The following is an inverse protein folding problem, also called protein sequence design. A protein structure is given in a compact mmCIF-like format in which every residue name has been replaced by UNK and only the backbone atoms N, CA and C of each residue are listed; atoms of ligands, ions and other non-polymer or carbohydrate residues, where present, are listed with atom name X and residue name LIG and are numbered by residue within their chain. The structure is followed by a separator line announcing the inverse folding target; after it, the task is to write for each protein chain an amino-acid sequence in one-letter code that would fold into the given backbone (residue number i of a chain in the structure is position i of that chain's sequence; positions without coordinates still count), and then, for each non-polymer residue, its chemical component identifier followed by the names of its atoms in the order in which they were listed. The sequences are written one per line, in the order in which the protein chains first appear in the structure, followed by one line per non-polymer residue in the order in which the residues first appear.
data_IF_004763373700
#
_entry.id   IF_004763373700
#
_cell.length_a   1.000
_cell.length_b   1.000
_cell.length_c   1.000
_cell.angle_alpha   90.00
_cell.angle_beta   90.00
_cell.angle_gamma   90.00
#
_symmetry.space_group_name_H-M   'P 1'
#
loop_
_entity.id
_entity.type
_entity.pdbx_description
1 polymer ?
#
# COMPACT_ATOMS: atom_id res chain seq x y z
N UNK A 1 -30.41 38.98 5.90
CA UNK A 1 -31.06 37.46 6.35
C UNK A 1 -30.42 36.78 5.47
N UNK A 2 -31.16 36.86 4.41
CA UNK A 2 -30.94 35.96 3.29
C UNK A 2 -29.21 35.30 2.58
N UNK A 3 -28.92 36.24 2.30
CA UNK A 3 -27.15 36.52 1.91
C UNK A 3 -26.26 35.99 2.87
N UNK A 4 -26.44 35.67 4.57
CA UNK A 4 -25.97 35.20 5.88
C UNK A 4 -26.10 33.54 5.47
N UNK A 5 -27.46 33.20 5.33
CA UNK A 5 -28.07 31.94 5.26
C UNK A 5 -27.34 31.20 4.19
N UNK A 6 -26.92 32.23 3.05
CA UNK A 6 -26.16 31.32 1.77
C UNK A 6 -24.21 30.51 2.18
N UNK A 7 -23.87 31.87 3.17
CA UNK A 7 -22.41 31.36 3.81
C UNK A 7 -22.66 30.54 4.34
N UNK A 8 -23.56 30.57 5.30
CA UNK A 8 -23.72 28.97 6.46
C UNK A 8 -23.60 27.58 5.68
N UNK A 9 -24.22 27.58 4.69
CA UNK A 9 -24.61 26.65 3.97
C UNK A 9 -23.63 26.17 2.76
N UNK A 10 -22.97 27.38 2.45
CA UNK A 10 -21.46 27.03 2.05
C UNK A 10 -20.06 26.05 2.85
N UNK A 11 -20.38 26.63 4.36
CA UNK A 11 -19.44 26.21 5.32
C UNK A 11 -20.09 24.82 5.49
N UNK A 12 -21.15 24.23 5.70
CA UNK A 12 -21.60 22.52 5.43
C UNK A 12 -20.39 21.58 4.63
N UNK A 13 -20.19 21.80 3.26
CA UNK A 13 -20.08 21.50 2.23
C UNK A 13 -18.30 21.54 2.32
N UNK A 14 -17.65 21.84 3.04
CA UNK A 14 -16.40 22.28 3.18
C UNK A 14 -15.65 21.15 4.04
N UNK A 15 -16.79 19.63 4.36
CA UNK A 15 -16.08 19.08 5.60
C UNK A 15 -14.64 17.94 4.95
N UNK A 16 -13.83 18.16 5.36
CA UNK A 16 -12.52 17.76 5.49
C UNK A 16 -12.78 16.21 5.41
N UNK A 17 -12.03 15.52 4.38
CA UNK A 17 -12.33 14.36 4.20
C UNK A 17 -10.74 13.50 5.15
N UNK A 18 -11.15 13.00 6.02
CA UNK A 18 -10.21 12.45 6.71
C UNK A 18 -9.69 11.04 6.36
N UNK A 19 -8.61 10.55 5.72
CA UNK A 19 -8.04 9.89 5.31
C UNK A 19 -7.76 8.90 6.68
N UNK A 20 -8.29 7.53 6.71
CA UNK A 20 -7.52 7.08 7.92
C UNK A 20 -5.91 6.70 7.07
N UNK A 21 -5.28 6.51 8.38
CA UNK A 21 -3.67 6.19 7.81
C UNK A 21 -2.85 5.81 8.82
N UNK A 22 -3.37 4.11 9.82
CA UNK A 22 -2.72 3.81 10.59
C UNK A 22 -1.09 2.40 10.01
N UNK A 23 -0.34 3.30 9.69
CA UNK A 23 0.49 2.23 8.47
C UNK A 23 1.37 1.66 9.61
N UNK A 24 1.51 1.90 10.90
CA UNK A 24 2.16 1.35 12.04
C UNK A 24 1.64 -0.46 11.98
N UNK A 25 0.28 -1.00 12.02
CA UNK A 25 -0.33 -2.12 12.07
C UNK A 25 -0.09 -2.67 10.86
N UNK A 26 0.32 -2.50 9.56
CA UNK A 26 0.88 -2.84 8.52
C UNK A 26 2.20 -3.40 8.56
N UNK A 27 3.31 -2.96 8.79
CA UNK A 27 4.51 -2.51 9.25
C UNK A 27 5.04 -4.40 8.82
N UNK A 28 4.27 -5.18 9.66
CA UNK A 28 4.54 -6.77 9.22
C UNK A 28 2.91 -7.75 9.21
N UNK A 29 3.58 -8.54 8.66
CA UNK A 29 1.90 -9.79 8.76
C UNK A 29 2.16 -9.97 7.65
N UNK A 30 1.20 -10.96 7.32
CA UNK A 30 0.74 -11.86 5.95
C UNK A 30 -0.64 -11.15 5.17
N UNK A 31 -0.20 -10.95 3.72
CA UNK A 31 -0.99 -9.85 3.40
C UNK A 31 -1.54 -10.72 1.83
N UNK A 32 -2.82 -10.31 1.50
CA UNK A 32 -3.35 -11.02 0.01
C UNK A 32 -3.02 -9.60 -0.94
N UNK A 33 -3.03 -10.01 -2.22
CA UNK A 33 -2.78 -8.75 -3.47
C UNK A 33 -3.53 -9.24 -4.50
N UNK A 34 -4.27 -9.04 -5.56
CA UNK A 34 -4.48 -9.23 -6.86
C UNK A 34 -3.67 -8.34 -7.84
N UNK A 35 -4.02 -9.60 -8.85
CA UNK A 35 -3.00 -9.11 -10.13
C UNK A 35 -3.78 -9.33 -11.65
N UNK A 36 -3.46 -8.59 -12.48
CA UNK A 36 -3.92 -8.92 -13.74
C UNK A 36 -2.93 -9.87 -14.63
N UNK A 37 -3.09 -10.64 -15.29
CA UNK A 37 -2.39 -11.47 -16.00
C UNK A 37 -3.07 -12.22 -17.62
N UNK A 38 -3.09 -11.61 -18.87
CA UNK A 38 -3.59 -11.63 -19.90
C UNK A 38 -5.22 -11.62 -19.20
N UNK A 39 -5.35 -10.69 -18.84
CA UNK A 39 -7.30 -10.11 -18.64
C UNK A 39 -7.74 -11.12 -17.65
N UNK A 40 -6.68 -12.19 -16.94
CA UNK A 40 -7.78 -13.01 -15.79
C UNK A 40 -7.12 -12.67 -14.60
N UNK A 41 -7.77 -12.39 -13.22
CA UNK A 41 -7.50 -11.58 -12.19
C UNK A 41 -6.85 -12.81 -11.28
N UNK A 42 -5.46 -12.84 -11.11
CA UNK A 42 -4.92 -13.91 -9.59
C UNK A 42 -4.58 -13.68 -8.45
N UNK A 43 -4.55 -13.97 -7.95
CA UNK A 43 -4.30 -14.30 -6.07
C UNK A 43 -3.04 -14.33 -6.04
N UNK A 44 -1.95 -13.58 -5.23
CA UNK A 44 -1.23 -13.68 -4.63
C UNK A 44 -1.26 -13.27 -3.10
N UNK A 45 -0.27 -14.24 -2.44
CA UNK A 45 -0.15 -13.88 -0.88
C UNK A 45 1.36 -13.27 -0.71
N UNK A 46 1.67 -12.12 0.53
CA UNK A 46 3.58 -12.61 0.79
C UNK A 46 3.41 -11.81 2.45
N UNK A 47 4.57 -12.27 3.18
CA UNK A 47 4.87 -12.01 4.39
C UNK A 47 5.55 -11.28 4.35
N UNK A 48 5.45 -9.97 4.95
CA UNK A 48 6.21 -8.91 5.59
C UNK A 48 6.76 -8.92 6.66
N UNK A 49 7.88 -8.84 7.14
CA UNK A 49 8.50 -8.62 8.42
C UNK A 49 9.45 -7.41 8.58
N UNK A 50 10.06 -6.93 9.32
CA UNK A 50 10.47 -6.22 9.46
C UNK A 50 12.47 -5.90 8.54
N UNK A 51 12.30 -6.95 7.90
CA UNK A 51 13.62 -6.39 6.93
C UNK A 51 13.52 -7.23 5.56
N UNK A 52 12.16 -8.24 6.05
CA UNK A 52 11.82 -9.03 4.36
C UNK A 52 10.57 -8.90 3.79
N UNK A 53 10.67 -8.57 2.25
CA UNK A 53 8.93 -9.23 1.98
C UNK A 53 9.03 -10.49 1.23
N UNK A 54 8.37 -11.66 1.74
CA UNK A 54 8.35 -12.82 0.67
C UNK A 54 6.92 -13.02 -0.04
N UNK A 55 6.63 -12.88 -1.29
CA UNK A 55 6.21 -13.18 -1.84
C UNK A 55 5.26 -14.48 -2.53
N UNK A 56 4.80 -15.34 -2.43
CA UNK A 56 4.30 -15.90 -3.43
C UNK A 56 2.57 -16.04 -3.73
N UNK A 57 2.89 -16.27 -5.43
CA UNK A 57 2.38 -15.86 -6.77
C UNK A 57 2.73 -17.02 -7.62
N UNK A 58 1.85 -17.66 -8.50
CA UNK A 58 2.28 -18.23 -9.46
C UNK A 58 2.92 -19.59 -8.88
N UNK A 59 2.76 -20.25 -8.18
CA UNK A 59 3.47 -20.99 -7.28
C UNK A 59 5.05 -21.06 -7.45
N UNK A 60 5.38 -20.10 -7.50
CA UNK A 60 6.99 -18.99 -7.37
C UNK A 60 6.74 -18.46 -6.03
N UNK A 61 8.16 -17.85 -5.61
CA UNK A 61 8.52 -17.76 -4.38
C UNK A 61 9.40 -16.96 -4.71
N UNK A 62 9.28 -15.21 -4.82
CA UNK A 62 10.29 -14.54 -4.62
C UNK A 62 10.28 -13.20 -3.17
N UNK A 63 11.42 -12.79 -3.30
CA UNK A 63 12.38 -12.27 -2.04
C UNK A 63 12.83 -10.71 -2.50
N UNK A 64 12.28 -10.20 -1.05
CA UNK A 64 12.49 -8.55 -1.34
C UNK A 64 13.60 -8.29 0.19
N UNK A 65 14.14 -7.22 0.07
CA UNK A 65 14.34 -6.39 1.61
C UNK A 65 13.61 -5.56 1.24
N UNK A 66 13.17 -4.87 2.41
CA UNK A 66 12.38 -4.11 3.08
C UNK A 66 13.35 -2.65 3.74
N UNK A 67 12.98 -2.16 3.39
CA UNK A 67 13.84 -1.16 4.33
C UNK A 67 12.78 0.50 4.47
N UNK A 68 12.60 0.70 6.01
CA UNK A 68 11.44 1.55 5.86
C UNK A 68 11.95 2.85 6.38
N UNK A 69 11.65 3.87 5.32
CA UNK A 69 11.95 5.55 5.44
C UNK A 69 11.13 5.79 6.43
N UNK A 70 9.83 5.70 6.91
CA UNK A 70 8.96 6.54 8.10
C UNK A 70 7.72 5.01 7.98
N UNK A 71 6.87 5.29 9.05
CA UNK A 71 5.58 4.03 9.15
C UNK A 71 5.07 3.98 7.88
N UNK A 72 4.80 4.69 7.04
CA UNK A 72 3.82 4.66 5.44
C UNK A 72 4.86 4.46 4.17
N UNK A 73 6.12 4.76 4.54
CA UNK A 73 6.80 4.46 3.32
C UNK A 73 8.11 3.47 3.66
N UNK A 74 8.40 2.74 2.47
CA UNK A 74 9.03 1.97 2.23
C UNK A 74 9.46 1.58 1.32
N UNK A 75 11.01 1.51 0.70
CA UNK A 75 11.69 0.40 -0.25
C UNK A 75 11.70 -0.89 -0.19
N UNK A 76 11.89 -1.40 -1.29
CA UNK A 76 11.50 -2.74 -1.81
C UNK A 76 12.64 -3.14 -2.80
N UNK A 77 13.93 -4.05 -2.64
CA UNK A 77 14.85 -4.54 -3.80
C UNK A 77 14.93 -6.30 -3.67
N UNK A 78 14.46 -6.90 -4.80
CA UNK A 78 14.82 -7.83 -4.90
C UNK A 78 15.74 -9.11 -4.32
N UNK A 79 16.32 -9.70 -3.60
CA UNK A 79 17.12 -10.06 -2.80
C UNK A 79 17.94 -11.28 -4.41
N UNK A 80 17.05 -11.31 -5.31
CA UNK A 80 17.67 -12.12 -6.48
C UNK A 80 16.96 -12.08 -7.73
N UNK A 81 17.75 -10.35 -8.13
CA UNK A 81 17.16 -9.78 -9.48
C UNK A 81 17.49 -10.56 -10.98
N UNK A 82 16.35 -11.32 -11.62
CA UNK A 82 16.86 -12.08 -12.83
C UNK A 82 16.74 -10.96 -14.02
N UNK A 83 17.29 -9.29 -14.22
CA UNK A 83 17.45 -8.86 -14.79
C UNK A 83 17.65 -7.12 -14.28
N UNK A 84 17.85 -6.83 -15.41
CA UNK A 84 18.16 -4.97 -15.07
C UNK A 84 16.70 -4.09 -14.52
N UNK A 85 15.43 -4.63 -14.95
CA UNK A 85 14.52 -4.01 -14.29
C UNK A 85 13.72 -4.39 -12.75
N UNK A 86 14.46 -5.87 -12.09
CA UNK A 86 14.43 -6.42 -11.06
C UNK A 86 15.27 -5.63 -10.21
N UNK A 87 16.00 -5.35 -10.72
CA UNK A 87 17.67 -4.67 -9.58
C UNK A 87 16.92 -3.34 -9.13
N UNK A 88 16.17 -2.71 -9.96
CA UNK A 88 15.52 -1.41 -9.41
C UNK A 88 14.88 -1.44 -8.17
N UNK A 89 15.14 -0.78 -7.29
CA UNK A 89 14.41 -0.05 -5.97
C UNK A 89 12.88 0.11 -6.24
N UNK A 90 11.95 -0.37 -5.46
CA UNK A 90 10.88 0.05 -5.65
C UNK A 90 10.28 1.14 -4.43
N UNK A 91 9.86 2.30 -4.70
CA UNK A 91 9.31 3.05 -3.55
C UNK A 91 7.49 2.66 -3.70
N UNK A 92 7.17 2.16 -2.40
CA UNK A 92 6.13 1.89 -1.89
C UNK A 92 5.60 3.17 -0.61
N UNK A 93 4.44 3.44 -0.71
CA UNK A 93 3.75 4.22 -0.18
C UNK A 93 1.80 4.09 -0.15
N UNK A 94 2.06 3.60 1.40
CA UNK A 94 0.75 3.16 1.82
C UNK A 94 -0.41 4.93 2.07
N UNK A 95 -1.14 4.90 1.11
CA UNK A 95 -2.05 6.06 1.13
C UNK A 95 -3.26 6.24 1.84
N UNK A 96 -3.85 4.55 2.16
CA UNK A 96 -4.33 4.54 2.84
C UNK A 96 -4.88 3.57 3.85
N UNK A 97 -6.09 3.81 5.00
CA UNK A 97 -5.83 1.81 5.69
C UNK A 97 -7.21 1.90 6.45
N UNK A 98 -7.75 0.86 6.34
CA UNK A 98 -8.77 0.15 7.02
C UNK A 98 -8.58 -0.79 8.47
N UNK A 99 -9.74 -1.52 8.90
CA UNK A 99 -9.41 -2.30 9.50
C UNK A 99 -8.74 -3.70 9.03
N UNK A 100 -9.04 -4.04 7.99
CA UNK A 100 -8.07 -5.06 7.55
C UNK A 100 -7.53 -4.94 6.33
N UNK A 101 -7.20 -3.74 5.61
CA UNK A 101 -6.40 -3.55 4.18
C UNK A 101 -5.89 -2.29 4.02
N UNK A 102 -5.20 -2.41 3.31
CA UNK A 102 -4.13 -0.71 2.93
C UNK A 102 -4.18 -0.59 1.37
N UNK A 103 -4.33 0.49 0.66
CA UNK A 103 -3.94 0.96 -0.35
C UNK A 103 -2.55 1.70 -0.16
#
# INVERSE_FOLDING_TARGET
MKRIQLVYLCLVITSCYHVERNCKNYKTGEFKFYYTVDGEQKEGRFIRTNALNIDFYDGKIDSASVRWINDCEFILKKLRPQNKQDEKAIHMKILSTTDSSYV
#
